data_IF_925771748969
#
_entry.id   IF_925771748969
#
_cell.length_a   1.000
_cell.length_b   1.000
_cell.length_c   1.000
_cell.angle_alpha   90.00
_cell.angle_beta   90.00
_cell.angle_gamma   90.00
#
_symmetry.space_group_name_H-M   'P 1'
#
loop_
_entity.id
_entity.type
_entity.pdbx_description
1 polymer ?
#
# COMPACT_ATOMS: atom_id res chain seq x y z
N UNK A 1 22.60 51.71 12.31
CA UNK A 1 22.30 51.09 11.13
C UNK A 1 21.16 49.72 11.53
N UNK A 2 19.94 49.59 10.44
CA UNK A 2 19.39 48.44 10.78
C UNK A 2 20.00 47.34 9.64
N UNK A 3 20.33 46.32 9.88
CA UNK A 3 20.51 44.83 9.48
C UNK A 3 19.44 44.25 8.50
N UNK A 4 19.45 44.59 7.49
CA UNK A 4 18.80 43.50 6.41
C UNK A 4 18.50 42.24 6.39
N UNK A 5 17.48 41.30 7.25
CA UNK A 5 17.66 40.03 7.68
C UNK A 5 16.85 39.34 5.91
N UNK A 6 17.82 38.84 5.29
CA UNK A 6 17.43 38.10 4.80
C UNK A 6 16.31 36.85 4.95
N UNK A 7 14.90 36.64 4.61
CA UNK A 7 14.64 35.38 4.44
C UNK A 7 14.65 34.22 3.83
N UNK A 8 15.22 33.20 3.69
CA UNK A 8 15.31 31.94 2.79
C UNK A 8 13.88 31.51 2.86
N UNK A 9 13.02 31.43 1.69
CA UNK A 9 12.01 30.68 1.58
C UNK A 9 12.55 29.30 1.19
N UNK A 10 12.98 28.39 2.39
CA UNK A 10 13.08 26.66 0.97
C UNK A 10 11.84 25.84 0.86
N UNK A 11 11.80 26.21 -0.47
CA UNK A 11 10.39 25.56 -1.16
C UNK A 11 10.21 24.59 -1.37
N UNK A 12 9.83 23.22 -1.19
CA UNK A 12 9.87 21.60 -0.85
C UNK A 12 9.15 21.33 -2.23
N UNK A 13 9.84 20.81 -3.15
CA UNK A 13 8.93 20.25 -3.86
C UNK A 13 9.53 18.00 -4.10
N UNK A 14 9.82 17.61 -3.27
CA UNK A 14 10.01 16.23 -3.29
C UNK A 14 8.67 15.32 -2.44
N UNK A 15 8.56 14.34 -3.01
CA UNK A 15 7.02 13.98 -3.11
C UNK A 15 7.48 13.10 -1.60
N UNK A 16 6.17 12.65 -1.23
CA UNK A 16 6.61 11.59 0.29
C UNK A 16 6.93 10.38 -0.59
N UNK A 17 7.83 9.72 0.34
CA UNK A 17 8.12 8.26 -0.18
C UNK A 17 7.25 7.42 1.07
N UNK A 18 6.79 6.55 -0.26
CA UNK A 18 5.84 5.17 0.59
C UNK A 18 6.90 3.68 0.35
N UNK A 19 7.02 3.12 1.72
CA UNK A 19 7.42 2.06 1.74
C UNK A 19 6.75 1.00 2.86
N UNK A 20 7.28 -0.51 2.67
CA UNK A 20 6.65 -1.92 3.26
C UNK A 20 5.97 -2.34 2.22
N UNK A 21 5.30 -1.62 0.92
CA UNK A 21 4.71 -2.33 0.23
C UNK A 21 5.17 -3.98 -0.05
N UNK A 22 4.20 -4.64 -0.27
CA UNK A 22 3.91 -6.35 -0.79
C UNK A 22 5.34 -6.18 -2.26
N UNK A 23 6.69 -6.92 -1.97
CA UNK A 23 7.25 -7.59 -3.16
C UNK A 23 6.92 -8.14 -3.98
N UNK A 24 7.89 -7.79 -5.49
CA UNK A 24 7.08 -8.43 -6.53
C UNK A 24 7.03 -9.60 -6.88
N UNK A 25 5.66 -10.36 -6.60
CA UNK A 25 5.66 -12.01 -6.65
C UNK A 25 5.56 -12.55 -5.94
N UNK A 26 4.56 -11.49 -4.76
CA UNK A 26 3.87 -11.87 -3.64
C UNK A 26 2.89 -12.82 -4.08
N UNK A 27 2.63 -13.86 -3.49
CA UNK A 27 1.70 -14.99 -3.57
C UNK A 27 1.61 -15.53 -2.20
N UNK A 28 0.20 -16.09 -1.91
CA UNK A 28 -0.57 -16.35 -1.15
C UNK A 28 -0.71 -17.91 -1.32
N UNK A 29 -0.38 -19.27 -0.52
CA UNK A 29 -0.64 -20.07 -1.62
C UNK A 29 0.05 -21.03 -0.01
N UNK A 30 -1.17 -22.15 0.60
CA UNK A 30 -1.79 -23.07 -0.02
C UNK A 30 -3.47 -21.79 -0.43
N UNK A 31 -4.26 -21.92 -0.89
CA UNK A 31 -5.57 -21.43 -0.80
C UNK A 31 -6.44 -21.90 -0.15
N UNK A 32 -5.91 -21.73 1.28
CA UNK A 32 -6.67 -22.50 2.85
C UNK A 32 -7.49 -21.55 3.33
N UNK A 33 -8.12 -20.49 2.77
CA UNK A 33 -9.08 -19.16 3.53
C UNK A 33 -8.60 -18.38 4.53
N UNK A 34 -6.85 -18.80 5.00
CA UNK A 34 -6.75 -17.86 6.42
C UNK A 34 -6.10 -16.62 5.82
N UNK A 35 -6.41 -15.69 6.61
CA UNK A 35 -5.87 -14.25 6.72
C UNK A 35 -3.92 -14.08 6.52
N UNK A 36 -3.60 -13.67 5.52
CA UNK A 36 -1.91 -13.66 5.58
C UNK A 36 -1.48 -12.42 5.96
N UNK A 37 -1.05 -11.59 6.67
CA UNK A 37 -0.13 -10.60 6.51
C UNK A 37 0.33 -10.41 5.84
N UNK A 38 0.54 -9.52 4.75
CA UNK A 38 1.33 -9.41 3.61
C UNK A 38 2.36 -7.86 3.11
N UNK A 39 1.83 -7.33 4.06
CA UNK A 39 3.12 -5.81 4.62
C UNK A 39 2.37 -5.09 5.54
N UNK A 40 3.10 -4.13 6.02
CA UNK A 40 3.09 -3.29 7.37
C UNK A 40 3.43 -1.45 6.06
N UNK A 41 2.78 -0.82 5.89
CA UNK A 41 3.14 -0.25 4.78
C UNK A 41 2.82 1.51 5.32
N UNK A 42 4.20 2.21 5.11
CA UNK A 42 4.26 3.92 6.26
C UNK A 42 4.49 4.75 5.09
N UNK A 43 4.18 5.75 4.92
CA UNK A 43 4.61 7.06 4.67
C UNK A 43 5.52 8.25 5.04
N UNK A 44 6.10 8.89 4.59
CA UNK A 44 6.87 9.70 5.16
C UNK A 44 7.61 10.58 4.28
N UNK A 45 7.79 11.77 4.78
CA UNK A 45 8.67 13.56 3.56
C UNK A 45 9.70 13.27 5.26
N UNK A 46 10.63 14.31 4.63
CA UNK A 46 11.52 14.07 5.50
C UNK A 46 11.99 15.81 5.68
N UNK A 47 11.24 16.71 4.64
CA UNK A 47 11.53 18.38 4.49
C UNK A 47 10.41 18.89 5.15
N UNK A 48 9.01 18.79 4.41
CA UNK A 48 8.11 19.44 5.08
C UNK A 48 6.99 18.37 5.74
N UNK A 49 7.30 16.91 5.79
CA UNK A 49 6.57 16.38 6.50
C UNK A 49 5.16 15.85 5.86
N UNK A 50 4.61 14.93 6.06
CA UNK A 50 2.77 14.49 5.56
C UNK A 50 1.80 15.18 6.05
N UNK A 51 1.18 15.50 4.90
CA UNK A 51 -0.34 16.59 5.64
C UNK A 51 -1.02 15.79 6.95
N UNK A 52 -1.84 15.90 7.26
CA UNK A 52 -2.47 15.00 8.42
C UNK A 52 -3.62 14.57 7.81
N UNK A 53 -3.41 13.15 7.42
CA UNK A 53 -4.45 12.67 6.99
C UNK A 53 -4.34 12.27 5.75
N UNK A 54 -3.51 12.50 5.28
CA UNK A 54 -3.30 12.28 3.34
C UNK A 54 -3.20 11.37 3.34
N UNK A 55 -2.30 10.12 4.24
CA UNK A 55 -1.85 8.97 3.55
C UNK A 55 -2.97 8.40 3.90
N UNK A 56 -3.48 7.82 2.67
CA UNK A 56 -4.89 6.48 2.16
C UNK A 56 -3.93 5.47 1.68
N UNK A 57 -4.76 3.91 2.23
CA UNK A 57 -4.21 2.99 1.65
C UNK A 57 -5.59 2.23 1.08
N UNK A 58 -6.14 1.89 0.02
CA UNK A 58 -6.88 1.24 -0.45
C UNK A 58 -6.82 -0.36 -1.02
N UNK A 59 -7.80 -1.47 -1.34
CA UNK A 59 -6.89 -2.55 -1.87
C UNK A 59 -8.60 -3.30 -2.21
N UNK A 60 -8.04 -3.62 -3.09
CA UNK A 60 -9.26 -4.26 -4.43
C UNK A 60 -8.81 -6.04 -4.74
N UNK A 61 -9.72 -6.54 -5.34
CA UNK A 61 -9.51 -8.13 -5.92
C UNK A 61 -9.99 -7.67 -7.51
N UNK A 62 -9.56 -8.36 -8.28
CA UNK A 62 -9.79 -8.87 -9.73
C UNK A 62 -11.16 -10.29 -9.48
N UNK A 63 -11.74 -10.73 -8.43
CA UNK A 63 -12.60 -11.61 -8.09
C UNK A 63 -13.48 -10.46 -7.01
N UNK A 64 -14.86 -11.48 -7.26
CA UNK A 64 -16.17 -11.05 -6.10
C UNK A 64 -15.48 -11.58 -5.01
N UNK A 65 -16.23 -10.27 -3.76
CA UNK A 65 -15.77 -10.49 -2.46
C UNK A 65 -16.83 -11.17 -2.01
N UNK A 66 -17.04 -12.06 -1.06
CA UNK A 66 -17.84 -11.65 0.00
C UNK A 66 -18.10 -11.20 0.91
N UNK A 67 -19.42 -10.17 1.43
CA UNK A 67 -19.64 -9.00 1.82
C UNK A 67 -19.54 -9.08 4.10
N UNK A 68 -19.70 -10.66 3.90
CA UNK A 68 -19.70 -11.64 5.41
C UNK A 68 -18.47 -12.08 5.70
N UNK A 69 -17.25 -12.07 4.37
CA UNK A 69 -15.92 -13.05 4.66
C UNK A 69 -15.10 -11.62 4.26
N UNK A 70 -14.53 -10.58 4.75
CA UNK A 70 -13.51 -9.85 3.51
C UNK A 70 -12.63 -10.51 3.42
N UNK A 71 -12.32 -10.29 2.28
CA UNK A 71 -11.06 -10.55 1.70
C UNK A 71 -9.44 -9.98 1.66
N UNK A 72 -9.79 -8.86 1.97
CA UNK A 72 -8.75 -7.45 1.59
C UNK A 72 -9.04 -6.66 3.36
N UNK A 73 -7.99 -7.03 4.41
CA UNK A 73 -8.00 -6.04 5.87
C UNK A 73 -7.18 -5.36 5.69
N UNK A 74 -7.61 -3.86 6.17
CA UNK A 74 -6.30 -3.02 5.99
C UNK A 74 -6.82 -2.44 7.60
N UNK A 75 -5.79 -2.48 8.59
CA UNK A 75 -5.45 -1.59 9.74
C UNK A 75 -4.88 -0.67 10.49
N UNK A 76 -5.22 0.24 11.03
CA UNK A 76 -4.04 1.47 11.19
C UNK A 76 -3.15 0.48 11.94
N UNK A 77 -1.68 0.98 11.80
CA UNK A 77 -0.43 0.19 12.74
C UNK A 77 -0.60 0.75 14.26
N UNK A 78 -1.26 2.08 14.21
CA UNK A 78 -1.08 3.46 15.23
C UNK A 78 0.19 4.49 15.31
N UNK A 79 0.53 3.96 14.28
CA UNK A 79 1.98 5.23 13.76
C UNK A 79 1.74 5.95 12.71
N UNK A 80 0.50 6.18 12.01
CA UNK A 80 0.21 6.68 11.05
C UNK A 80 0.44 5.94 9.92
N UNK A 81 0.71 4.85 9.92
CA UNK A 81 0.66 3.18 8.81
C UNK A 81 -0.41 2.85 9.25
N UNK A 82 -0.36 1.49 8.06
CA UNK A 82 -1.22 0.39 7.71
C UNK A 82 -0.98 -0.91 8.18
N UNK A 83 -1.00 -2.07 8.57
CA UNK A 83 -1.11 -3.27 8.12
C UNK A 83 -2.00 -3.81 7.02
N UNK A 84 -1.44 -4.88 6.49
CA UNK A 84 -2.62 -5.43 5.14
C UNK A 84 -2.56 -7.19 5.66
N UNK A 85 -4.04 -7.24 5.60
CA UNK A 85 -4.02 -8.63 5.70
C UNK A 85 -5.05 -8.46 4.08
N UNK A 86 -4.70 -10.53 3.87
CA UNK A 86 -5.41 -10.58 2.10
C UNK A 86 -5.33 -12.12 2.68
N UNK A 87 -6.46 -12.25 2.41
CA UNK A 87 -7.41 -13.64 2.37
C UNK A 87 -6.57 -14.87 1.35
N UNK A 88 -5.86 -15.89 2.05
CA UNK A 88 -5.46 -16.71 1.09
C UNK A 88 -6.59 -17.86 0.20
N UNK A 89 -7.33 -17.30 -0.68
CA UNK A 89 -8.80 -17.69 -0.77
C UNK A 89 -9.00 -16.67 -2.86
N UNK A 90 -9.32 -17.97 -3.49
CA UNK A 90 -9.67 -18.10 -4.38
C UNK A 90 -11.08 -18.09 -5.22
N UNK A 91 -11.71 -17.62 -6.22
CA UNK A 91 -12.88 -18.41 -6.81
C UNK A 91 -12.21 -19.87 -7.74
N UNK A 92 -12.97 -21.28 -7.25
CA UNK A 92 -12.44 -21.96 -7.63
C UNK A 92 -12.72 -22.97 -9.11
N UNK A 93 -13.44 -21.80 -9.70
CA UNK A 93 -13.43 -21.92 -11.28
C UNK A 93 -13.08 -20.59 -11.97
N UNK A 94 -11.87 -19.56 -11.12
CA UNK A 94 -11.29 -18.91 -11.45
C UNK A 94 -9.98 -18.66 -11.95
N UNK A 95 -9.24 -17.75 -12.74
CA UNK A 95 -7.65 -18.00 -12.96
C UNK A 95 -6.62 -17.85 -12.06
N UNK A 96 -6.95 -17.36 -10.63
CA UNK A 96 -6.20 -16.87 -9.69
C UNK A 96 -6.68 -15.38 -9.40
N UNK A 97 -6.85 -15.24 -7.62
CA UNK A 97 -7.18 -13.96 -6.94
C UNK A 97 -5.94 -12.91 -7.46
N UNK A 98 -5.72 -11.98 -7.65
CA UNK A 98 -5.33 -10.86 -8.19
C UNK A 98 -5.76 -9.75 -7.04
N UNK A 99 -4.77 -9.33 -5.57
CA UNK A 99 -5.22 -8.33 -4.79
C UNK A 99 -4.35 -6.98 -5.47
N UNK A 100 -4.90 -5.77 -5.42
CA UNK A 100 -4.44 -4.61 -5.83
C UNK A 100 -4.15 -4.02 -4.57
N UNK A 101 -3.44 -3.40 -4.38
CA UNK A 101 -3.42 -2.05 -3.08
C UNK A 101 -2.59 -1.08 -3.59
N UNK A 102 -3.27 0.63 -3.63
CA UNK A 102 -2.90 1.46 -4.08
C UNK A 102 -2.70 2.46 -2.95
N UNK A 103 -1.54 2.91 -2.35
CA UNK A 103 -1.00 3.77 -1.66
C UNK A 103 -0.83 5.32 -2.23
N UNK A 104 -1.39 5.71 -1.60
CA UNK A 104 -1.64 7.60 -1.89
C UNK A 104 -0.86 8.70 -0.66
N UNK A 105 -0.19 9.56 -0.83
CA UNK A 105 0.72 10.60 0.39
C UNK A 105 0.54 12.06 -0.07
N UNK A 106 0.49 12.57 0.91
CA UNK A 106 0.58 14.06 0.46
C UNK A 106 1.74 14.85 1.36
N UNK A 107 3.04 15.99 1.00
CA UNK A 107 3.26 16.22 2.03
C UNK A 107 2.48 18.03 2.11
N UNK A 108 3.26 18.35 3.36
CA UNK A 108 2.75 19.71 3.61
C UNK A 108 2.76 21.44 2.28
N UNK A 109 4.18 20.67 1.19
CA UNK A 109 4.16 21.66 0.10
C UNK A 109 3.33 21.26 -1.03
N UNK A 110 2.42 20.35 -0.55
CA UNK A 110 1.41 20.06 -1.91
C UNK A 110 2.05 18.77 -3.06
N UNK A 111 3.34 18.24 -2.67
CA UNK A 111 3.87 16.96 -3.24
C UNK A 111 2.86 16.31 -3.06
N UNK A 112 2.66 15.03 -3.99
CA UNK A 112 1.95 14.10 -4.00
C UNK A 112 2.18 12.54 -4.58
N UNK A 113 2.21 11.62 -3.99
CA UNK A 113 3.05 10.15 -4.55
C UNK A 113 1.50 9.25 -4.38
N UNK A 114 1.98 8.45 -5.83
CA UNK A 114 0.59 7.06 -5.23
C UNK A 114 1.89 6.05 -5.64
N UNK A 115 1.57 4.89 -5.36
CA UNK A 115 2.53 3.81 -5.58
C UNK A 115 1.42 2.34 -5.19
N UNK A 116 1.65 1.30 -6.29
CA UNK A 116 0.74 0.21 -6.22
C UNK A 116 1.72 -0.70 -6.28
N UNK A 117 0.93 -2.24 -5.59
CA UNK A 117 1.41 -2.93 -5.40
C UNK A 117 0.50 -4.71 -5.43
N UNK A 118 0.71 -5.65 -5.96
CA UNK A 118 0.14 -6.98 -6.01
C UNK A 118 0.52 -8.14 -5.61
N UNK A 119 -0.22 -8.32 -4.91
CA UNK A 119 -0.23 -10.06 -4.27
C UNK A 119 -1.52 -10.91 -5.04
N UNK A 120 -0.85 -12.43 -5.09
CA UNK A 120 -2.00 -13.08 -5.92
C UNK A 120 -1.84 -14.36 -5.42
N UNK A 121 -3.00 -15.38 -5.45
CA UNK A 121 -3.41 -16.75 -5.05
C UNK A 121 -3.82 -17.31 -6.20
N UNK A 122 -2.85 -17.98 -6.67
CA UNK A 122 -2.52 -18.35 -7.92
C UNK A 122 -3.56 -19.67 -8.24
N UNK A 123 -4.19 -20.18 -9.38
CA UNK A 123 -4.69 -21.59 -9.60
C UNK A 123 -4.43 -23.05 -9.24
N UNK A 124 -3.16 -22.61 -9.41
CA UNK A 124 -2.16 -23.84 -9.66
C UNK A 124 -0.45 -23.26 -9.46
N UNK A 125 -0.16 -24.21 -8.70
CA UNK A 125 1.09 -23.98 -7.86
C UNK A 125 2.31 -23.72 -8.91
N UNK A 126 2.18 -23.52 -9.70
CA UNK A 126 3.19 -22.45 -10.84
C UNK A 126 3.86 -21.34 -10.83
N UNK A 127 4.91 -21.55 -9.98
CA UNK A 127 5.58 -19.66 -9.62
C UNK A 127 5.59 -19.16 -10.63
N UNK A 128 5.12 -17.94 -10.41
CA UNK A 128 4.87 -16.63 -11.81
C UNK A 128 6.08 -16.62 -11.92
N UNK A 129 7.59 -17.64 -12.95
CA UNK A 129 8.71 -16.73 -12.76
C UNK A 129 8.46 -15.60 -13.41
N UNK A 130 8.77 -14.39 -12.84
CA UNK A 130 9.22 -12.63 -13.35
C UNK A 130 10.48 -13.18 -14.27
N UNK A 131 9.73 -12.33 -15.48
CA UNK A 131 10.48 -12.00 -16.75
C UNK A 131 11.46 -10.56 -16.54
#
# INVERSE_FOLDING_TARGET
AEQSKALTVQIDKTPPVVSGLPASGCTLWPPNNQMVQVATIAAADALSGLAPGSFQLTGSSNEPSDPNNPDVVITSNGSGGYVVQLRAARLGSGTGRIYTMNATAMDLAGNTVTSTATCTVPRDHSTAVAH
#
